data_IF_109692395426
#
_entry.id   IF_109692395426
#
_cell.length_a   1.000
_cell.length_b   1.000
_cell.length_c   1.000
_cell.angle_alpha   90.00
_cell.angle_beta   90.00
_cell.angle_gamma   90.00
#
_symmetry.space_group_name_H-M   'P 1'
#
loop_
_entity.id
_entity.type
_entity.pdbx_description
1 polymer ?
#
# COMPACT_ATOMS: atom_id res chain seq x y z
N UNK A 1 -24.79 36.85 -12.65
CA UNK A 1 -24.57 35.99 -12.88
C UNK A 1 -25.21 34.82 -11.71
N UNK A 2 -25.61 33.94 -12.18
CA UNK A 2 -26.72 32.60 -11.97
C UNK A 2 -25.77 31.63 -11.09
N UNK A 3 -25.40 31.32 -9.68
CA UNK A 3 -25.15 30.34 -8.88
C UNK A 3 -24.60 29.19 -9.99
N UNK A 4 -25.40 28.19 -10.22
CA UNK A 4 -24.86 27.25 -11.32
C UNK A 4 -23.95 27.82 -12.00
N UNK A 5 -24.01 29.05 -12.84
CA UNK A 5 -23.30 29.50 -14.03
C UNK A 5 -21.90 29.61 -13.33
N UNK A 6 -21.49 30.29 -12.15
CA UNK A 6 -20.59 30.89 -11.48
C UNK A 6 -20.19 29.41 -11.06
N UNK A 7 -20.43 28.27 -10.01
CA UNK A 7 -20.12 27.51 -10.08
C UNK A 7 -19.17 26.69 -11.33
N UNK A 8 -20.09 26.22 -12.14
CA UNK A 8 -20.01 25.62 -13.39
C UNK A 8 -17.97 26.28 -14.10
N UNK A 9 -18.12 27.80 -13.56
CA UNK A 9 -16.64 29.03 -14.18
C UNK A 9 -16.06 28.15 -13.13
N UNK A 10 -15.74 28.44 -12.07
CA UNK A 10 -14.56 27.95 -10.94
C UNK A 10 -14.65 26.43 -11.15
N UNK A 11 -15.28 25.37 -11.29
CA UNK A 11 -15.28 24.07 -11.62
C UNK A 11 -14.31 23.82 -12.65
N UNK A 12 -14.32 24.49 -13.58
CA UNK A 12 -13.42 24.35 -15.07
C UNK A 12 -12.16 25.06 -14.39
N UNK A 13 -12.52 26.35 -13.78
CA UNK A 13 -11.03 27.04 -13.60
C UNK A 13 -9.96 26.02 -12.81
N UNK A 14 -10.67 25.29 -11.89
CA UNK A 14 -9.77 24.55 -10.99
C UNK A 14 -9.29 23.42 -11.37
N UNK A 15 -10.34 22.16 -12.18
CA UNK A 15 -9.87 20.91 -12.83
C UNK A 15 -9.18 21.03 -14.28
N UNK A 16 -9.63 22.24 -14.70
CA UNK A 16 -9.25 22.20 -16.04
C UNK A 16 -7.63 23.13 -16.48
N UNK A 17 -7.23 23.27 -14.86
CA UNK A 17 -6.30 24.12 -15.43
C UNK A 17 -4.78 23.42 -14.78
N UNK A 18 -3.66 23.77 -15.62
CA UNK A 18 -2.23 23.13 -15.14
C UNK A 18 -1.59 23.84 -13.95
N UNK A 19 -1.65 25.03 -14.31
CA UNK A 19 -1.37 26.11 -13.32
C UNK A 19 -1.66 25.58 -11.63
N UNK A 20 -2.91 25.28 -11.41
CA UNK A 20 -4.05 25.28 -10.26
C UNK A 20 -3.48 23.92 -10.02
N UNK A 21 -3.36 22.63 -10.96
CA UNK A 21 -3.25 21.72 -10.71
C UNK A 21 -1.93 20.96 -10.40
N UNK A 22 -0.99 22.17 -10.50
CA UNK A 22 0.40 21.99 -9.98
C UNK A 22 0.71 22.95 -8.45
N UNK A 23 -0.21 23.42 -8.48
CA UNK A 23 -0.35 23.99 -6.84
C UNK A 23 -0.07 25.43 -7.01
N UNK A 24 0.17 26.23 -7.98
CA UNK A 24 0.56 27.95 -7.77
C UNK A 24 -0.23 28.14 -6.92
N UNK A 25 -1.64 27.74 -7.48
CA UNK A 25 -2.56 28.92 -6.29
C UNK A 25 -2.86 27.97 -5.55
N UNK A 26 -2.20 27.60 -4.45
CA UNK A 26 -2.72 27.07 -3.40
C UNK A 26 -3.78 27.12 -2.86
N UNK A 27 -4.92 25.84 -2.22
CA UNK A 27 -5.95 26.04 -1.82
C UNK A 27 -7.01 26.36 -2.72
N UNK A 28 -7.09 26.89 -4.01
CA UNK A 28 -8.01 26.77 -5.31
C UNK A 28 -8.51 25.41 -5.62
N UNK A 29 -8.90 24.68 -4.86
CA UNK A 29 -9.12 23.01 -4.87
C UNK A 29 -10.52 23.03 -4.77
N UNK A 30 -11.11 21.74 -5.34
CA UNK A 30 -12.71 21.20 -5.84
C UNK A 30 -13.02 21.29 -4.19
N UNK A 31 -12.57 21.09 -2.91
CA UNK A 31 -12.97 21.32 -2.05
C UNK A 31 -13.06 22.27 -1.53
N UNK A 32 -12.74 23.74 -1.80
CA UNK A 32 -13.01 24.52 -1.37
C UNK A 32 -13.61 25.66 -2.67
N UNK A 33 -14.61 24.79 -3.48
CA UNK A 33 -15.16 25.47 -4.28
C UNK A 33 -15.91 25.85 -4.07
N UNK A 34 -17.20 25.58 -3.10
CA UNK A 34 -18.51 25.54 -2.88
C UNK A 34 -18.25 27.43 -1.94
N UNK A 35 -17.15 27.32 -0.84
CA UNK A 35 -16.86 28.42 -0.27
C UNK A 35 -16.38 29.61 -1.05
N UNK A 36 -15.59 29.23 -2.18
CA UNK A 36 -15.90 30.17 -3.00
C UNK A 36 -16.41 30.48 -4.24
N UNK A 37 -17.37 29.84 -4.39
CA UNK A 37 -18.81 30.15 -5.11
C UNK A 37 -19.95 31.20 -4.23
N UNK A 38 -19.55 30.98 -3.21
CA UNK A 38 -20.60 31.54 -2.38
C UNK A 38 -20.36 32.38 -1.75
N UNK A 39 -18.76 33.05 -1.99
CA UNK A 39 -18.68 33.84 -1.50
C UNK A 39 -18.65 35.28 -2.87
N UNK A 40 -18.23 34.65 -4.13
CA UNK A 40 -18.67 35.47 -5.34
C UNK A 40 -19.59 35.74 -5.63
N UNK A 41 -21.05 35.03 -5.55
CA UNK A 41 -22.50 35.07 -5.35
C UNK A 41 -22.45 36.29 -4.42
N UNK A 42 -22.10 35.84 -2.84
CA UNK A 42 -22.62 36.82 -2.34
C UNK A 42 -22.05 38.43 -2.60
N UNK A 43 -20.62 38.58 -2.84
CA UNK A 43 -19.95 40.17 -3.19
C UNK A 43 -19.34 40.09 -4.19
N UNK A 44 -19.33 39.63 -5.10
CA UNK A 44 -18.21 39.90 -6.41
C UNK A 44 -18.76 38.89 -7.76
N UNK A 45 -19.53 39.08 -7.83
CA UNK A 45 -20.49 38.46 -8.90
C UNK A 45 -20.52 38.97 -10.47
N UNK A 46 -20.07 40.11 -10.15
CA UNK A 46 -20.06 40.98 -11.27
C UNK A 46 -18.37 40.89 -11.71
N UNK A 47 -17.44 41.34 -10.57
CA UNK A 47 -16.27 41.13 -10.68
C UNK A 47 -15.57 40.21 -11.71
N UNK A 48 -16.63 38.80 -11.10
CA UNK A 48 -15.92 37.84 -11.63
C UNK A 48 -16.27 37.62 -13.02
N UNK A 49 -17.82 37.90 -13.23
CA UNK A 49 -18.21 37.49 -14.63
C UNK A 49 -16.74 38.37 -15.39
N UNK A 50 -16.93 39.69 -15.30
CA UNK A 50 -16.06 40.74 -16.00
C UNK A 50 -14.44 40.01 -16.08
N UNK A 51 -14.10 39.47 -15.09
CA UNK A 51 -12.87 38.42 -15.34
C UNK A 51 -12.59 37.37 -16.23
N UNK A 52 -14.18 36.60 -15.80
CA UNK A 52 -13.80 35.41 -16.92
C UNK A 52 -14.47 35.68 -18.35
N UNK A 53 -15.11 36.86 -18.71
CA UNK A 53 -15.21 36.81 -19.92
C UNK A 53 -14.26 37.28 -20.85
N UNK A 54 -13.15 37.65 -19.97
CA UNK A 54 -11.72 38.04 -20.44
C UNK A 54 -10.81 37.02 -20.11
N UNK A 55 -10.93 35.56 -19.95
CA UNK A 55 -9.99 34.97 -19.37
C UNK A 55 -8.99 34.46 -20.20
N UNK A 56 -8.96 34.41 -21.70
CA UNK A 56 -7.45 34.40 -22.60
C UNK A 56 -6.92 35.15 -22.21
N UNK A 57 -6.85 36.32 -22.21
CA UNK A 57 -5.92 37.56 -22.08
C UNK A 57 -5.49 37.99 -20.23
N UNK A 58 -6.62 37.46 -19.53
CA UNK A 58 -6.36 37.84 -17.71
C UNK A 58 -6.27 36.90 -16.77
N UNK A 59 -5.97 35.22 -17.76
CA UNK A 59 -5.93 34.41 -16.94
C UNK A 59 -4.68 34.05 -15.81
N UNK A 60 -3.85 34.96 -15.67
CA UNK A 60 -3.25 35.07 -14.10
C UNK A 60 -3.84 35.83 -13.25
N UNK A 61 -4.91 36.66 -13.64
CA UNK A 61 -5.12 37.60 -12.76
C UNK A 61 -6.32 37.13 -12.52
N UNK A 62 -7.64 36.55 -13.03
CA UNK A 62 -8.65 35.70 -12.89
C UNK A 62 -7.68 34.81 -11.85
N UNK A 63 -6.72 33.86 -11.82
CA UNK A 63 -6.32 32.88 -10.57
C UNK A 63 -6.15 33.88 -9.46
N UNK A 64 -5.20 35.08 -10.07
CA UNK A 64 -4.82 35.69 -8.36
C UNK A 64 -5.48 36.30 -7.70
N UNK A 65 -6.74 36.43 -8.55
CA UNK A 65 -8.26 37.34 -7.46
C UNK A 65 -9.08 35.86 -7.03
N UNK A 66 -9.12 34.89 -7.65
CA UNK A 66 -9.62 33.71 -7.17
C UNK A 66 -8.91 33.66 -5.43
N UNK A 67 -7.60 33.23 -6.04
CA UNK A 67 -6.89 33.15 -4.71
C UNK A 67 -6.74 33.82 -3.51
N UNK A 68 -7.00 35.20 -3.96
CA UNK A 68 -7.48 36.44 -3.18
C UNK A 68 -8.44 36.53 -2.64
N UNK A 69 -9.67 36.03 -3.14
CA UNK A 69 -11.21 36.03 -2.43
C UNK A 69 -11.13 34.64 -1.97
N UNK A 70 -10.05 33.92 -1.91
CA UNK A 70 -9.80 32.12 -0.69
C UNK A 70 -9.54 33.02 0.71
N UNK A 71 -10.60 33.34 1.51
CA UNK A 71 -10.14 33.30 2.83
C UNK A 71 -9.99 31.87 3.56
N UNK A 72 -8.75 31.63 3.26
CA UNK A 72 -7.91 30.32 4.07
C UNK A 72 -8.32 31.29 5.48
N UNK A 73 -9.31 30.46 6.39
CA UNK A 73 -9.41 30.43 7.67
C UNK A 73 -7.87 30.27 8.55
N UNK A 74 -7.22 31.37 8.94
CA UNK A 74 -5.15 31.06 8.80
C UNK A 74 -5.47 30.23 10.15
N UNK A 75 -5.64 28.80 10.19
CA UNK A 75 -6.42 28.03 11.27
C UNK A 75 -6.85 26.89 10.87
N UNK A 76 -7.54 26.65 10.08
CA UNK A 76 -8.56 25.28 9.25
C UNK A 76 -8.03 24.77 8.42
N UNK A 77 -7.06 24.81 7.49
CA UNK A 77 -6.08 24.04 6.58
C UNK A 77 -5.43 23.26 7.79
N UNK A 78 -6.46 21.80 7.44
CA UNK A 78 -5.43 21.03 8.31
C UNK A 78 -3.81 21.02 7.99
N UNK A 79 -3.09 20.74 8.38
CA UNK A 79 -1.54 20.69 8.33
C UNK A 79 -1.50 19.83 7.55
N UNK A 80 -2.22 18.66 7.74
CA UNK A 80 -1.85 17.60 6.39
C UNK A 80 -2.27 17.91 5.01
N UNK A 81 -1.96 18.93 4.33
CA UNK A 81 -2.14 18.97 2.75
C UNK A 81 -0.72 17.95 2.36
N UNK A 82 -1.79 16.78 2.18
CA UNK A 82 -1.17 15.79 1.14
C UNK A 82 -0.35 16.59 -0.14
N UNK A 83 1.29 16.34 -0.38
CA UNK A 83 1.85 16.27 -1.35
C UNK A 83 1.03 16.18 -2.63
N UNK A 84 0.84 16.83 -3.84
CA UNK A 84 0.21 16.98 -4.74
C UNK A 84 0.37 15.48 -5.49
N UNK A 85 0.10 14.56 -4.86
CA UNK A 85 0.23 12.91 -5.14
C UNK A 85 -0.95 12.29 -5.58
N UNK A 86 -1.10 11.92 -6.59
CA UNK A 86 -2.11 11.17 -7.12
C UNK A 86 -2.72 10.03 -6.58
N UNK A 87 -4.12 9.96 -6.39
CA UNK A 87 -5.11 9.20 -5.27
C UNK A 87 -4.27 7.82 -5.51
N UNK A 88 -4.28 7.24 -4.52
CA UNK A 88 -3.40 5.49 -4.58
C UNK A 88 -4.64 4.92 -5.30
N UNK A 89 -5.51 4.71 -5.92
CA UNK A 89 -6.74 4.73 -6.45
C UNK A 89 -6.47 4.36 -8.12
N UNK A 90 -5.86 5.30 -7.78
CA UNK A 90 -5.45 5.72 -9.71
C UNK A 90 -3.46 5.68 -10.33
N UNK A 91 -2.81 5.25 -9.15
CA UNK A 91 -1.44 5.23 -9.14
C UNK A 91 -1.08 3.94 -10.34
N UNK A 92 -0.99 4.67 -11.36
CA UNK A 92 -0.23 3.28 -12.64
C UNK A 92 0.71 2.99 -12.77
N UNK A 93 2.30 3.80 -12.10
CA UNK A 93 3.53 3.56 -11.97
C UNK A 93 4.19 3.37 -10.89
N UNK A 94 5.34 2.72 -10.72
CA UNK A 94 5.80 2.31 -9.66
C UNK A 94 6.80 3.99 -9.13
N UNK A 95 7.47 5.10 -10.07
CA UNK A 95 7.49 6.31 -9.42
C UNK A 95 6.37 6.62 -8.71
N UNK A 96 5.08 6.92 -8.96
CA UNK A 96 4.65 7.80 -7.90
C UNK A 96 3.97 6.77 -6.67
N UNK A 97 4.02 5.31 -7.14
CA UNK A 97 3.80 4.91 -5.97
C UNK A 97 4.98 4.86 -5.10
N UNK A 98 6.25 4.70 -5.29
CA UNK A 98 7.46 5.44 -4.33
C UNK A 98 7.07 6.49 -3.75
N UNK A 99 6.83 7.81 -4.56
CA UNK A 99 6.82 9.16 -4.02
C UNK A 99 5.79 9.13 -2.94
N UNK A 100 4.53 8.24 -3.08
CA UNK A 100 3.49 7.95 -1.95
C UNK A 100 3.90 7.14 -0.48
N UNK A 101 4.44 6.38 -1.34
CA UNK A 101 5.02 5.59 0.03
C UNK A 101 6.13 6.39 1.12
N UNK A 102 6.66 6.88 0.13
CA UNK A 102 7.84 7.72 1.29
C UNK A 102 7.12 8.91 1.82
N UNK A 103 6.03 9.90 1.42
CA UNK A 103 5.70 10.77 1.70
C UNK A 103 4.46 10.69 2.58
N UNK A 104 3.50 9.57 2.11
CA UNK A 104 2.43 9.12 3.11
C UNK A 104 2.33 8.26 4.17
N UNK A 105 2.98 7.21 3.64
CA UNK A 105 2.70 5.88 4.83
C UNK A 105 4.11 6.30 5.38
N UNK A 106 5.55 6.31 4.84
CA UNK A 106 6.55 6.32 5.72
C UNK A 106 6.32 7.27 7.15
N UNK A 107 5.98 8.17 7.10
CA UNK A 107 5.62 9.59 7.48
C UNK A 107 3.91 9.29 8.75
N UNK A 108 3.62 8.75 8.70
CA UNK A 108 2.39 8.11 9.42
C UNK A 108 3.10 6.86 10.14
N UNK A 109 3.65 7.52 11.45
CA UNK A 109 3.89 6.05 12.22
C UNK A 109 3.01 5.30 12.77
N UNK A 110 1.51 5.37 12.56
CA UNK A 110 0.77 3.89 12.72
C UNK A 110 0.72 2.77 12.01
N UNK A 111 0.76 3.91 10.53
CA UNK A 111 0.90 2.64 9.65
C UNK A 111 2.39 1.67 9.57
N UNK A 112 3.34 2.38 9.72
CA UNK A 112 5.11 2.16 10.36
C UNK A 112 4.61 1.31 10.82
N UNK A 113 4.13 1.14 12.31
CA UNK A 113 4.23 0.15 13.26
C UNK A 113 3.65 -1.00 12.74
N UNK A 114 2.19 -0.85 12.26
CA UNK A 114 1.51 -1.98 12.00
C UNK A 114 2.18 -2.83 10.78
N UNK A 115 2.74 -2.10 9.58
CA UNK A 115 3.42 -2.88 8.63
C UNK A 115 4.43 -3.54 9.31
N UNK A 116 5.35 -2.82 10.32
CA UNK A 116 6.62 -3.39 10.89
C UNK A 116 6.45 -4.68 12.20
N UNK A 117 5.10 -4.72 12.98
CA UNK A 117 4.67 -5.76 13.06
C UNK A 117 3.81 -6.68 12.12
N UNK A 118 3.39 -6.71 11.31
CA UNK A 118 3.75 -7.95 10.17
C UNK A 118 4.68 -8.56 9.45
N UNK A 119 5.65 -7.72 8.96
CA UNK A 119 6.75 -8.29 9.12
C UNK A 119 7.48 -9.13 10.25
N UNK A 120 7.68 -8.68 11.64
CA UNK A 120 7.85 -9.40 12.45
C UNK A 120 7.30 -10.64 12.26
N UNK A 121 6.26 -10.12 12.20
CA UNK A 121 4.64 -11.58 12.60
C UNK A 121 5.48 -12.74 11.67
N UNK A 122 5.70 -12.18 10.13
CA UNK A 122 5.98 -13.20 9.06
C UNK A 122 7.28 -13.58 9.53
N UNK A 123 8.37 -13.19 9.88
CA UNK A 123 9.61 -13.45 9.99
C UNK A 123 9.68 -14.66 11.20
N UNK A 124 8.94 -14.37 12.62
CA UNK A 124 8.92 -15.32 13.40
C UNK A 124 8.26 -16.22 12.97
N UNK A 125 6.86 -16.99 12.03
CA UNK A 125 6.64 -17.70 11.48
C UNK A 125 7.48 -18.27 10.88
N UNK A 126 8.37 -17.55 9.73
CA UNK A 126 9.17 -18.70 8.99
C UNK A 126 10.32 -19.52 9.91
N UNK A 127 10.91 -18.30 10.83
CA UNK A 127 11.70 -19.02 12.03
C UNK A 127 11.34 -20.28 13.13
N UNK A 128 9.63 -20.06 13.48
CA UNK A 128 9.72 -21.35 13.79
C UNK A 128 8.73 -22.28 12.69
N UNK A 129 9.11 -22.26 11.57
CA UNK A 129 8.59 -23.27 10.40
C UNK A 129 10.12 -23.74 10.28
N UNK A 130 11.13 -22.91 10.15
CA UNK A 130 12.10 -23.70 9.64
C UNK A 130 12.69 -24.63 10.92
N UNK A 131 12.58 -23.86 12.56
CA UNK A 131 13.13 -24.90 13.65
C UNK A 131 12.24 -26.01 13.51
N UNK A 132 10.90 -26.15 12.89
CA UNK A 132 10.14 -27.55 13.33
C UNK A 132 10.38 -28.29 12.36
N UNK A 133 10.74 -27.96 10.51
CA UNK A 133 11.35 -28.84 9.87
C UNK A 133 12.93 -29.04 10.49
N UNK A 134 13.48 -28.49 10.85
CA UNK A 134 14.82 -29.31 11.66
C UNK A 134 14.78 -29.92 12.49
N UNK A 135 13.85 -30.07 13.56
CA UNK A 135 13.98 -30.77 14.60
C UNK A 135 13.60 -32.15 13.92
N UNK A 136 12.55 -32.17 13.11
CA UNK A 136 12.07 -33.36 12.13
C UNK A 136 12.94 -33.95 11.60
N UNK A 137 14.00 -33.44 10.98
CA UNK A 137 15.16 -34.21 10.29
C UNK A 137 15.94 -34.24 11.37
N UNK A 138 16.09 -33.73 12.39
CA UNK A 138 17.08 -34.55 13.58
C UNK A 138 16.63 -35.56 14.07
N UNK A 139 14.96 -35.57 14.70
CA UNK A 139 14.70 -36.34 14.59
C UNK A 139 14.81 -38.12 13.99
N UNK A 140 14.61 -37.47 12.60
CA UNK A 140 15.07 -38.57 11.69
C UNK A 140 16.80 -39.54 11.66
N UNK A 141 17.47 -38.19 12.09
CA UNK A 141 19.24 -38.54 11.73
C UNK A 141 19.83 -39.12 13.28
N UNK A 142 18.46 -38.91 14.85
CA UNK A 142 18.92 -39.52 15.61
C UNK A 142 18.08 -41.10 15.52
N UNK A 143 17.15 -40.73 15.10
CA UNK A 143 16.62 -42.55 15.02
C UNK A 143 17.19 -43.73 14.10
N UNK A 144 17.64 -42.71 13.06
CA UNK A 144 18.57 -43.80 12.15
C UNK A 144 19.57 -44.13 12.43
N UNK A 145 20.89 -42.98 13.25
CA UNK A 145 21.89 -43.31 14.30
C UNK A 145 21.46 -44.60 15.11
N UNK A 146 20.49 -44.30 15.81
CA UNK A 146 20.26 -45.57 16.84
C UNK A 146 19.95 -46.67 16.01
N UNK A 147 19.26 -46.67 15.14
CA UNK A 147 19.13 -48.10 14.08
C UNK A 147 20.48 -48.90 13.68
N UNK A 148 21.57 -47.89 13.39
CA UNK A 148 23.02 -48.65 12.93
C UNK A 148 24.08 -49.25 13.98
N UNK A 149 23.80 -47.99 15.29
CA UNK A 149 24.47 -48.29 17.00
C UNK A 149 23.93 -49.77 17.08
N UNK A 150 22.81 -50.24 17.05
CA UNK A 150 22.32 -51.73 17.68
C UNK A 150 22.89 -52.43 16.37
N UNK A 151 24.25 -52.46 16.60
CA UNK A 151 25.04 -53.64 15.69
C UNK A 151 24.66 -55.03 16.01
N UNK A 152 23.73 -56.00 15.87
CA UNK A 152 23.33 -57.53 15.92
C UNK A 152 23.98 -57.62 14.58
N UNK A 153 23.87 -59.42 14.40
CA UNK A 153 24.45 -59.76 13.08
C UNK A 153 23.78 -59.40 12.17
N UNK A 154 24.62 -60.01 10.42
CA UNK A 154 24.39 -59.79 9.36
C UNK A 154 22.94 -59.88 9.49
N UNK A 155 22.13 -60.56 9.76
CA UNK A 155 20.68 -61.49 9.80
C UNK A 155 20.26 -59.91 9.86
N UNK A 156 20.10 -59.21 10.95
CA UNK A 156 19.72 -58.36 11.33
C UNK A 156 19.59 -56.76 10.00
N UNK A 157 20.35 -56.43 9.28
CA UNK A 157 20.64 -56.22 7.70
C UNK A 157 19.68 -55.59 7.26
N UNK A 158 18.45 -56.58 6.83
CA UNK A 158 17.30 -56.79 6.04
C UNK A 158 16.13 -55.96 7.08
N UNK A 159 16.26 -56.48 8.31
CA UNK A 159 15.04 -55.62 9.01
C UNK A 159 15.93 -54.02 9.44
N UNK A 160 16.75 -53.80 9.38
CA UNK A 160 17.45 -52.23 9.57
C UNK A 160 17.14 -51.65 8.57
N UNK A 161 17.19 -52.04 7.77
CA UNK A 161 16.49 -51.45 6.09
C UNK A 161 15.51 -51.22 5.99
N UNK A 162 14.19 -52.54 6.36
CA UNK A 162 12.81 -51.99 6.38
C UNK A 162 12.96 -50.88 7.33
N UNK A 163 13.42 -51.22 8.83
CA UNK A 163 13.05 -50.07 9.85
C UNK A 163 13.14 -48.73 9.31
N UNK A 164 14.72 -48.23 8.34
CA UNK A 164 14.93 -46.89 7.98
C UNK A 164 13.77 -46.70 6.93
N UNK A 165 13.30 -48.00 6.28
CA UNK A 165 12.68 -47.43 4.95
C UNK A 165 10.91 -46.78 5.92
N UNK A 166 10.72 -47.58 6.87
CA UNK A 166 9.82 -47.28 7.82
C UNK A 166 9.29 -45.80 8.42
N UNK A 167 10.79 -45.58 8.64
CA UNK A 167 11.10 -44.59 9.51
C UNK A 167 11.01 -43.12 8.30
N UNK A 168 12.02 -43.24 7.13
CA UNK A 168 12.01 -42.26 6.26
C UNK A 168 10.48 -41.91 5.45
N UNK A 169 9.71 -42.78 5.42
CA UNK A 169 7.99 -43.04 4.77
C UNK A 169 7.49 -42.21 6.21
N UNK A 170 7.66 -42.80 7.22
CA UNK A 170 7.01 -41.82 8.54
C UNK A 170 7.29 -40.34 8.29
N UNK A 171 8.61 -39.86 8.21
CA UNK A 171 8.88 -38.57 8.36
C UNK A 171 8.63 -37.78 6.78
N UNK A 172 8.56 -38.36 5.67
CA UNK A 172 8.51 -37.28 4.90
C UNK A 172 7.09 -37.57 4.55
N UNK A 173 6.16 -38.24 5.94
CA UNK A 173 4.42 -38.21 5.89
C UNK A 173 4.49 -36.75 7.01
N UNK A 174 5.37 -36.42 7.96
CA UNK A 174 5.15 -35.34 8.97
C UNK A 174 5.79 -33.89 8.02
N UNK A 175 6.73 -34.37 7.12
CA UNK A 175 7.65 -33.34 6.67
C UNK A 175 5.84 -32.90 5.84
N UNK A 176 5.49 -33.23 4.95
CA UNK A 176 4.28 -33.34 4.35
C UNK A 176 2.93 -32.27 5.12
N UNK A 177 2.73 -32.48 6.38
CA UNK A 177 2.00 -32.31 6.85
C UNK A 177 2.34 -31.55 7.66
N UNK A 178 4.01 -30.94 8.04
CA UNK A 178 4.22 -29.59 8.26
C UNK A 178 4.06 -28.71 6.93
N UNK A 179 4.66 -28.91 5.32
CA UNK A 179 4.06 -28.24 4.40
C UNK A 179 2.70 -27.89 4.04
N UNK A 180 1.84 -28.25 4.43
CA UNK A 180 0.20 -28.16 3.89
C UNK A 180 -0.24 -27.05 5.46
N UNK A 181 0.16 -27.71 6.22
CA UNK A 181 0.14 -26.20 7.66
C UNK A 181 1.26 -25.17 7.18
N UNK A 182 2.19 -25.21 6.68
CA UNK A 182 3.41 -23.74 5.90
C UNK A 182 1.76 -22.83 5.00
N UNK A 183 1.92 -24.12 4.31
CA UNK A 183 0.44 -23.37 2.98
C UNK A 183 -0.60 -22.70 3.19
N UNK A 184 -1.11 -23.36 4.08
CA UNK A 184 -2.42 -22.64 4.55
C UNK A 184 -2.21 -21.23 5.41
N UNK A 185 -1.33 -21.77 6.43
CA UNK A 185 -0.75 -20.06 7.35
C UNK A 185 -0.31 -18.99 6.52
N UNK A 186 0.72 -19.51 5.04
CA UNK A 186 1.17 -18.06 4.97
C UNK A 186 -0.27 -18.21 3.80
N UNK A 187 -1.10 -18.48 3.33
CA UNK A 187 -1.90 -17.88 2.86
C UNK A 187 -2.81 -17.13 3.36
N UNK A 188 -3.01 -17.62 5.06
CA UNK A 188 -4.08 -16.75 6.25
C UNK A 188 -3.45 -15.66 6.16
N UNK A 189 -2.04 -15.54 5.95
CA UNK A 189 -1.05 -14.54 6.52
C UNK A 189 -1.39 -12.99 5.46
N UNK A 190 -1.31 -14.06 3.94
CA UNK A 190 -1.03 -13.13 3.06
C UNK A 190 -2.55 -12.67 2.54
N UNK A 191 -3.58 -13.21 2.71
CA UNK A 191 -5.08 -12.20 2.99
C UNK A 191 -4.41 -10.92 4.37
N UNK A 192 -4.55 -11.71 5.08
CA UNK A 192 -4.28 -10.23 6.55
C UNK A 192 -3.57 -9.07 6.02
N UNK A 193 -2.17 -9.61 5.29
CA UNK A 193 -1.73 -8.72 4.08
C UNK A 193 -2.29 -7.52 3.42
N UNK A 194 -3.07 -8.41 2.33
CA UNK A 194 -3.39 -7.32 1.53
C UNK A 194 -4.86 -6.91 2.00
N UNK A 195 -5.73 -7.51 3.20
CA UNK A 195 -6.70 -6.41 3.19
C UNK A 195 -6.12 -5.18 4.61
N UNK A 196 -4.78 -5.69 5.50
CA UNK A 196 -4.23 -4.09 6.02
C UNK A 196 -3.52 -3.06 4.71
N UNK A 197 -2.80 -3.81 3.39
CA UNK A 197 -2.12 -2.78 3.21
C UNK A 197 -3.19 -2.04 1.64
N UNK A 198 -4.88 -2.80 2.13
CA UNK A 198 -5.70 -2.30 0.70
C UNK A 198 -6.45 -1.02 2.27
N UNK A 199 -6.38 -1.33 2.98
CA UNK A 199 -7.12 -0.61 4.57
C UNK A 199 -6.23 0.86 4.52
N UNK A 200 -4.65 0.60 4.28
CA UNK A 200 -4.13 1.93 4.21
C UNK A 200 -3.74 2.50 3.28
N UNK A 201 -4.42 2.37 2.21
CA UNK A 201 -4.34 2.73 0.92
C UNK A 201 -3.29 2.68 0.52
N UNK A 202 -1.98 1.63 0.63
CA UNK A 202 -1.03 1.42 -0.41
C UNK A 202 -1.06 1.14 -1.68
N UNK A 203 0.01 1.70 -2.63
CA UNK A 203 -0.43 1.44 -4.09
C UNK A 203 -0.11 0.61 -5.03
N UNK A 204 -1.19 -0.33 -5.60
CA UNK A 204 -1.44 -1.37 -6.35
C UNK A 204 -2.01 -2.32 -5.01
N UNK A 205 -1.86 -2.41 -3.97
CA UNK A 205 -3.10 -3.01 -3.06
C UNK A 205 -4.67 -2.65 -3.13
N UNK A 206 -4.53 -1.43 -3.27
CA UNK A 206 -5.60 -0.32 -3.36
C UNK A 206 -6.19 0.15 -4.78
N UNK A 207 -6.42 -0.60 -5.64
CA UNK A 207 -6.59 -0.14 -6.87
C UNK A 207 -8.26 -0.71 -6.96
N UNK A 208 -8.73 0.35 -8.25
CA UNK A 208 -10.18 0.27 -8.87
C UNK A 208 -10.53 -1.14 -9.52
N UNK A 209 -11.79 -2.25 -9.24
CA UNK A 209 -11.79 -3.12 -9.92
C UNK A 209 -12.14 -3.10 -10.90
N UNK A 210 -12.64 -1.57 -11.38
CA UNK A 210 -12.79 -1.83 -13.28
C UNK A 210 -11.54 -1.58 -13.63
N UNK A 211 -10.47 -0.71 -12.98
CA UNK A 211 -8.93 -1.11 -14.03
C UNK A 211 -8.39 -2.04 -14.42
N UNK A 212 -8.58 -2.60 -15.66
CA UNK A 212 -7.31 -3.76 -16.40
C UNK A 212 -5.99 -3.31 -15.81
N UNK A 213 -5.38 -3.83 -15.22
CA UNK A 213 -4.05 -3.60 -14.68
C UNK A 213 -3.26 -4.71 -15.20
N UNK A 214 -2.31 -3.79 -16.48
CA UNK A 214 -1.70 -5.35 -17.38
C UNK A 214 -0.42 -6.50 -16.11
N UNK A 215 0.05 -5.62 -15.18
CA UNK A 215 1.40 -6.62 -14.40
C UNK A 215 1.16 -6.06 -12.79
N UNK A 216 -0.21 -6.76 -12.11
CA UNK A 216 -0.71 -6.52 -10.88
C UNK A 216 0.27 -7.01 -9.88
N UNK A 217 0.55 -8.57 -9.93
CA UNK A 217 1.19 -8.68 -9.06
C UNK A 217 2.67 -8.53 -9.17
N UNK A 218 3.20 -8.31 -10.47
CA UNK A 218 5.14 -7.74 -9.92
C UNK A 218 5.21 -6.54 -9.17
N UNK A 219 4.25 -5.75 -9.68
CA UNK A 219 3.78 -4.47 -9.14
C UNK A 219 3.69 -4.74 -7.37
N UNK A 220 2.77 -5.74 -7.36
CA UNK A 220 2.62 -5.79 -5.53
C UNK A 220 3.99 -5.89 -5.01
N UNK A 221 4.61 -7.17 -5.72
CA UNK A 221 5.63 -7.58 -5.29
C UNK A 221 6.72 -6.46 -4.76
N UNK A 222 7.22 -5.42 -5.73
CA UNK A 222 7.99 -4.51 -6.01
C UNK A 222 7.33 -3.31 -4.70
N UNK A 223 5.73 -3.53 -4.61
CA UNK A 223 5.94 -2.36 -3.52
C UNK A 223 6.25 -3.34 -1.72
N UNK A 224 5.63 -4.75 -2.01
CA UNK A 224 6.48 -5.54 -0.28
C UNK A 224 7.83 -4.98 -0.31
N UNK A 225 8.79 -5.21 -1.00
CA UNK A 225 10.17 -5.10 -1.09
C UNK A 225 10.37 -3.97 -0.74
N UNK A 226 9.87 -2.52 -1.45
CA UNK A 226 9.92 -1.11 -1.00
C UNK A 226 9.63 -0.72 0.07
N UNK A 227 8.77 -1.37 0.58
CA UNK A 227 7.87 -1.16 2.12
C UNK A 227 8.41 -1.95 3.33
N UNK A 228 9.57 -3.33 2.68
CA UNK A 228 10.36 -3.54 3.89
C UNK A 228 11.85 -2.57 3.73
N UNK A 229 11.98 -2.31 2.54
CA UNK A 229 13.46 -1.60 2.53
C UNK A 229 13.12 -0.23 3.33
N UNK A 230 12.09 0.29 3.18
CA UNK A 230 11.80 1.78 4.06
C UNK A 230 11.48 1.70 5.64
N UNK A 231 10.78 0.77 5.77
CA UNK A 231 10.87 0.36 7.58
C UNK A 231 11.79 -0.33 8.23
N UNK A 232 12.54 -1.20 7.52
CA UNK A 232 13.77 -1.45 8.02
C UNK A 232 14.98 -0.60 8.38
N UNK A 233 14.98 -0.02 7.33
CA UNK A 233 16.43 1.34 7.48
C UNK A 233 15.46 2.22 8.04
N UNK A 234 14.92 2.53 9.17
CA UNK A 234 14.19 3.33 10.01
C UNK A 234 14.09 2.76 11.22
#
# INVERSE_FOLDING_TARGET
MDYDRIREAIHKCIVYNEKVLNGKYMGLDVENEAAIVDRIVQKHSDDFAQLLSKKDYYESKLFTWLHQNLKLVKGKAPLYKRPNLPDPLYITNRYHAIQYVEKIIINDDIKVRAIRELIIKHKSFQEDFKKQRDEIIEQYNESKRQIYQNKGPQILSSINESKIARLREATETDLRSLDERMAYKMKKLSNENHELLRGFKVPFFYIDESYKYPDLKQDQEFMLDLLRDSIELK
#
